data_IF_976927053476
#
_entry.id   IF_976927053476
#
_cell.length_a   1.000
_cell.length_b   1.000
_cell.length_c   1.000
_cell.angle_alpha   90.00
_cell.angle_beta   90.00
_cell.angle_gamma   90.00
#
_symmetry.space_group_name_H-M   'P 1'
#
loop_
_entity.id
_entity.type
_entity.pdbx_description
1 polymer ?
#
# COMPACT_ATOMS: atom_id res chain seq x y z
N UNK A 1 24.72 -25.99 4.25
CA UNK A 1 23.47 -25.47 4.11
C UNK A 1 23.74 -23.81 3.91
N UNK A 2 23.71 -23.61 2.90
CA UNK A 2 23.62 -22.41 2.33
C UNK A 2 22.01 -21.35 2.85
N UNK A 3 22.15 -20.38 3.52
CA UNK A 3 21.18 -19.47 4.75
C UNK A 3 20.38 -18.99 2.91
N UNK A 4 19.01 -19.48 3.05
CA UNK A 4 18.35 -19.21 1.44
C UNK A 4 17.64 -17.73 2.55
N UNK A 5 17.81 -17.14 1.23
CA UNK A 5 17.62 -15.53 1.73
C UNK A 5 16.17 -15.18 1.75
N UNK A 6 15.56 -14.64 2.81
CA UNK A 6 14.46 -14.96 3.36
C UNK A 6 13.62 -13.62 2.10
N UNK A 7 14.42 -12.79 1.48
CA UNK A 7 13.93 -11.91 0.20
C UNK A 7 13.59 -13.32 -0.61
N UNK A 8 13.76 -14.09 -1.26
CA UNK A 8 14.27 -15.23 -2.45
C UNK A 8 12.92 -16.33 -1.84
N UNK A 9 12.53 -16.34 -0.49
CA UNK A 9 11.59 -17.30 0.21
C UNK A 9 10.12 -16.54 -0.23
N UNK A 10 10.33 -14.90 0.28
CA UNK A 10 9.39 -14.15 0.12
C UNK A 10 8.77 -14.26 -1.42
N UNK A 11 9.64 -14.33 -1.79
CA UNK A 11 9.48 -14.23 -3.67
C UNK A 11 9.28 -15.27 -4.07
N UNK A 12 9.84 -16.38 -3.77
CA UNK A 12 8.84 -17.52 -4.35
C UNK A 12 7.33 -17.95 -3.58
N UNK A 13 7.32 -17.43 -2.50
CA UNK A 13 5.66 -17.29 -1.94
C UNK A 13 4.55 -16.76 -3.24
N UNK A 14 5.05 -15.56 -3.10
CA UNK A 14 3.99 -14.45 -4.00
C UNK A 14 3.91 -14.84 -5.20
N UNK A 15 5.20 -15.11 -5.88
CA UNK A 15 5.25 -16.26 -7.63
C UNK A 15 4.02 -17.13 -7.49
N UNK A 16 4.23 -18.18 -6.61
CA UNK A 16 3.67 -19.72 -5.98
C UNK A 16 2.04 -19.08 -6.17
N UNK A 17 1.63 -17.98 -5.18
CA UNK A 17 0.48 -17.43 -5.22
C UNK A 17 -0.15 -17.02 -6.73
N UNK A 18 0.72 -16.51 -7.13
CA UNK A 18 0.10 -15.98 -8.81
C UNK A 18 -0.30 -17.08 -9.31
N UNK A 19 0.66 -18.22 -9.66
CA UNK A 19 1.11 -19.61 -9.82
C UNK A 19 0.11 -20.63 -9.71
N UNK A 20 -0.81 -20.31 -8.12
CA UNK A 20 -2.06 -21.37 -7.94
C UNK A 20 -3.13 -20.70 -8.35
N UNK A 21 -2.87 -19.15 -9.35
CA UNK A 21 -3.83 -18.66 -10.10
C UNK A 21 -4.41 -18.43 -11.51
N UNK A 22 -3.28 -19.29 -11.51
CA UNK A 22 -2.85 -19.68 -13.23
C UNK A 22 -1.46 -18.47 -14.00
N UNK A 23 -1.19 -17.84 -13.47
CA UNK A 23 -0.25 -17.09 -14.22
C UNK A 23 0.97 -17.71 -13.98
N UNK A 24 2.24 -17.57 -14.91
CA UNK A 24 3.29 -17.77 -15.48
C UNK A 24 4.20 -17.12 -14.34
N UNK A 25 5.16 -17.52 -13.69
CA UNK A 25 5.52 -16.24 -13.16
C UNK A 25 7.13 -16.56 -13.47
N UNK A 26 8.15 -15.43 -13.37
CA UNK A 26 9.11 -15.68 -13.77
C UNK A 26 10.13 -14.38 -13.21
N UNK A 27 11.67 -15.14 -12.70
CA UNK A 27 12.16 -14.23 -11.63
C UNK A 27 12.93 -13.34 -12.51
N UNK A 28 13.13 -11.88 -12.79
CA UNK A 28 13.65 -10.96 -13.39
C UNK A 28 15.73 -11.16 -12.95
N UNK A 29 16.47 -11.77 -13.54
CA UNK A 29 17.80 -11.48 -12.76
C UNK A 29 18.53 -10.48 -12.43
N UNK A 30 18.97 -10.17 -11.51
CA UNK A 30 19.48 -9.25 -10.94
C UNK A 30 20.88 -8.81 -11.77
N UNK A 31 20.89 -8.12 -13.04
CA UNK A 31 21.97 -7.67 -13.94
C UNK A 31 23.10 -6.88 -12.54
N UNK A 32 24.01 -6.98 -12.30
CA UNK A 32 24.88 -6.20 -11.09
C UNK A 32 25.16 -4.93 -11.47
N UNK A 33 24.90 -4.32 -12.48
CA UNK A 33 25.02 -2.69 -13.16
C UNK A 33 23.58 -2.38 -13.03
N UNK A 34 22.22 -2.69 -13.18
CA UNK A 34 21.17 -2.14 -12.96
C UNK A 34 20.36 -2.54 -12.36
N UNK A 35 19.36 -1.93 -11.79
CA UNK A 35 18.52 -2.32 -10.43
C UNK A 35 17.81 -2.60 -11.74
N UNK A 36 16.68 -3.90 -11.26
CA UNK A 36 15.99 -4.77 -12.24
C UNK A 36 14.94 -5.29 -10.82
N UNK A 37 13.66 -4.84 -11.43
CA UNK A 37 12.02 -5.49 -10.81
C UNK A 37 12.91 -7.32 -10.16
N UNK A 38 11.68 -7.50 -9.54
CA UNK A 38 12.62 -8.51 -8.54
C UNK A 38 11.46 -9.95 -9.64
N UNK A 39 10.18 -9.83 -10.58
CA UNK A 39 9.93 -10.72 -11.05
C UNK A 39 8.90 -10.32 -12.04
N UNK A 40 8.09 -11.03 -13.13
CA UNK A 40 7.00 -10.99 -14.23
C UNK A 40 5.97 -11.72 -13.39
N UNK A 41 4.88 -11.28 -13.85
CA UNK A 41 3.32 -12.26 -14.05
C UNK A 41 3.55 -12.45 -15.17
N UNK A 42 2.68 -13.62 -16.20
CA UNK A 42 2.05 -13.37 -17.38
C UNK A 42 0.66 -14.23 -17.36
N UNK A 43 -0.42 -13.66 -18.13
CA UNK A 43 -1.41 -14.22 -17.81
C UNK A 43 -2.43 -13.97 -19.49
N UNK A 44 -2.42 -14.67 -20.08
CA UNK A 44 -3.64 -14.00 -21.25
C UNK A 44 -3.22 -13.60 -21.98
N UNK A 45 -1.91 -13.68 -22.53
CA UNK A 45 -1.48 -12.66 -23.09
C UNK A 45 -0.84 -11.32 -22.67
N UNK A 46 -1.03 -10.82 -21.62
CA UNK A 46 -0.79 -10.05 -20.20
C UNK A 46 0.51 -10.17 -19.72
N UNK A 47 1.24 -8.89 -19.59
CA UNK A 47 2.00 -9.03 -18.78
C UNK A 47 2.58 -7.90 -17.55
N UNK A 48 2.46 -8.38 -16.68
CA UNK A 48 2.76 -7.85 -15.31
C UNK A 48 4.01 -7.45 -14.34
N UNK A 49 4.44 -6.63 -14.54
CA UNK A 49 5.50 -6.53 -13.91
C UNK A 49 5.71 -5.85 -12.65
N UNK A 50 6.50 -6.84 -11.47
CA UNK A 50 6.36 -6.43 -9.76
C UNK A 50 7.53 -6.23 -9.41
N UNK A 51 7.45 -5.25 -8.47
CA UNK A 51 8.86 -4.69 -7.63
C UNK A 51 8.13 -5.03 -6.44
N UNK A 52 9.01 -5.90 -5.20
CA UNK A 52 8.66 -6.45 -4.09
C UNK A 52 9.41 -5.37 -2.93
N UNK A 53 8.56 -5.02 -2.22
CA UNK A 53 8.95 -3.80 -1.47
C UNK A 53 8.65 -4.38 0.34
N UNK A 54 9.28 -4.95 1.04
CA UNK A 54 8.61 -5.64 2.66
C UNK A 54 8.78 -4.17 3.37
N UNK A 55 7.89 -4.36 4.24
CA UNK A 55 8.00 -4.02 5.61
C UNK A 55 7.63 -4.76 6.65
N UNK A 56 8.77 -4.72 7.37
CA UNK A 56 9.06 -5.48 8.65
C UNK A 56 9.06 -4.35 9.88
N UNK A 57 9.02 -4.52 11.26
CA UNK A 57 9.78 -3.98 12.39
C UNK A 57 11.03 -4.06 12.62
N UNK A 58 11.86 -2.83 13.12
CA UNK A 58 13.04 -2.87 13.29
C UNK A 58 13.20 -3.94 14.85
N UNK A 59 14.34 -4.97 14.17
CA UNK A 59 14.32 -5.82 15.29
C UNK A 59 14.88 -5.39 16.57
N UNK A 60 15.85 -4.66 17.53
CA UNK A 60 16.04 -3.44 17.91
C UNK A 60 14.71 -2.88 19.29
N UNK A 61 14.13 -2.71 18.22
CA UNK A 61 12.85 -2.10 18.71
C UNK A 61 11.34 -3.02 19.64
N UNK A 62 11.65 -4.16 18.52
CA UNK A 62 11.01 -5.75 18.78
C UNK A 62 11.56 -6.05 20.66
N UNK A 63 12.66 -6.61 20.37
CA UNK A 63 13.77 -6.45 21.73
C UNK A 63 13.88 -5.65 22.81
N UNK A 64 13.80 -4.13 22.60
CA UNK A 64 13.47 -3.16 23.84
C UNK A 64 11.74 -3.57 24.14
N UNK A 65 10.89 -3.49 23.42
CA UNK A 65 9.41 -3.91 23.80
C UNK A 65 9.49 -5.05 24.96
N UNK A 66 10.01 -6.05 23.72
CA UNK A 66 9.89 -7.70 24.85
C UNK A 66 10.24 -7.27 26.16
N UNK A 67 11.22 -6.81 26.50
CA UNK A 67 12.21 -6.83 27.38
C UNK A 67 11.22 -5.19 28.81
N UNK A 68 10.94 -4.52 28.40
CA UNK A 68 9.28 -3.73 29.36
C UNK A 68 8.57 -4.75 29.47
N UNK A 69 8.06 -5.25 27.97
CA UNK A 69 6.85 -5.87 28.80
C UNK A 69 6.53 -7.11 29.81
N UNK A 70 8.54 -7.98 29.74
CA UNK A 70 8.67 -8.85 30.48
C UNK A 70 8.45 -8.48 31.57
N UNK A 71 9.20 -6.98 32.39
CA UNK A 71 9.13 -6.32 33.76
C UNK A 71 7.54 -5.89 34.08
N UNK A 72 6.55 -6.30 33.00
CA UNK A 72 4.89 -6.12 33.61
C UNK A 72 4.86 -4.85 33.01
N UNK A 73 5.39 -4.21 32.66
CA UNK A 73 5.49 -2.41 31.79
C UNK A 73 4.43 -2.36 30.94
N UNK A 74 3.56 -1.79 30.70
CA UNK A 74 2.43 -1.20 29.42
C UNK A 74 3.22 -0.46 28.63
N UNK A 75 3.17 -0.77 27.13
CA UNK A 75 4.19 -0.21 26.56
C UNK A 75 2.92 0.46 25.62
N UNK A 76 2.67 1.81 25.65
CA UNK A 76 2.04 2.69 24.57
C UNK A 76 3.41 2.67 23.24
N UNK A 77 2.26 2.72 22.24
CA UNK A 77 2.61 3.52 21.14
C UNK A 77 1.49 4.02 20.09
N UNK A 78 2.15 5.43 19.79
CA UNK A 78 0.95 6.00 18.61
C UNK A 78 1.32 5.90 17.38
N UNK A 79 0.95 5.83 16.23
CA UNK A 79 1.29 5.63 14.88
C UNK A 79 0.60 6.31 14.45
N UNK A 80 0.53 7.04 13.26
CA UNK A 80 -0.18 8.01 12.33
C UNK A 80 -0.55 6.96 11.35
N UNK A 81 -2.08 7.47 10.70
CA UNK A 81 -2.10 6.55 9.40
C UNK A 81 -1.98 7.08 8.33
N UNK A 82 -1.59 8.10 8.18
CA UNK A 82 -1.42 8.92 6.83
C UNK A 82 -0.08 8.62 6.22
N UNK A 83 0.44 9.39 5.16
CA UNK A 83 1.39 9.29 4.55
C UNK A 83 2.45 9.18 4.96
N UNK A 84 3.28 8.00 4.90
CA UNK A 84 4.49 7.61 5.05
C UNK A 84 6.14 7.91 4.39
N UNK A 85 6.66 8.58 4.70
CA UNK A 85 8.13 9.06 4.47
C UNK A 85 9.19 7.86 3.87
N UNK A 86 9.04 6.86 4.66
CA UNK A 86 9.87 5.51 4.26
C UNK A 86 8.99 4.80 3.31
N UNK A 87 7.99 4.37 3.77
CA UNK A 87 6.94 4.09 2.62
C UNK A 87 7.46 4.82 1.51
N UNK A 88 7.11 5.79 1.09
CA UNK A 88 7.27 6.78 -0.17
C UNK A 88 8.42 6.93 -0.68
N UNK A 89 9.43 6.68 0.35
CA UNK A 89 10.78 6.35 -0.10
C UNK A 89 11.02 5.22 -1.25
N UNK A 90 10.30 4.05 -0.62
CA UNK A 90 10.70 2.62 -1.22
C UNK A 90 9.95 2.28 -2.37
N UNK A 91 8.36 3.17 -2.34
CA UNK A 91 7.79 2.84 -3.42
C UNK A 91 8.88 3.82 -4.86
N UNK A 92 9.49 4.99 -4.40
CA UNK A 92 9.64 5.84 -5.28
C UNK A 92 11.06 4.96 -5.52
N UNK A 93 11.86 3.71 -4.81
CA UNK A 93 12.88 3.44 -5.63
C UNK A 93 12.37 2.39 -6.34
N UNK A 94 11.37 1.51 -5.73
CA UNK A 94 10.70 0.28 -6.33
C UNK A 94 10.47 1.19 -8.51
N UNK A 95 10.00 2.25 -8.36
CA UNK A 95 9.35 3.06 -9.60
C UNK A 95 10.49 2.62 -10.47
N UNK A 96 11.88 3.49 -9.83
CA UNK A 96 13.25 3.30 -10.49
C UNK A 96 13.43 2.14 -11.02
N UNK A 97 13.21 0.89 -10.50
CA UNK A 97 13.47 -0.06 -10.84
C UNK A 97 12.45 -1.06 -12.20
N UNK A 98 11.42 -0.65 -12.21
CA UNK A 98 10.18 -0.95 -12.33
C UNK A 98 10.28 0.14 -13.89
N UNK A 99 10.45 1.28 -14.06
CA UNK A 99 11.14 2.03 -15.20
C UNK A 99 12.71 1.47 -15.94
N UNK A 100 13.42 1.07 -15.43
CA UNK A 100 14.86 0.39 -15.29
C UNK A 100 14.69 -0.79 -16.38
N UNK A 101 13.28 -1.42 -16.58
CA UNK A 101 13.35 -2.61 -17.22
C UNK A 101 11.84 -2.37 -18.21
N UNK A 102 12.76 -2.95 -19.55
CA UNK A 102 12.24 -2.66 -20.68
C UNK A 102 11.30 -4.52 -20.70
N UNK A 103 10.19 -4.65 -20.55
CA UNK A 103 9.69 -5.89 -20.97
C UNK A 103 9.62 -6.13 -22.46
N UNK A 104 9.49 -7.13 -22.89
CA UNK A 104 8.98 -7.72 -24.36
C UNK A 104 7.67 -7.27 -24.77
N UNK A 105 6.94 -5.62 -24.90
CA UNK A 105 5.70 -5.27 -25.43
C UNK A 105 5.01 -4.45 -24.14
N UNK A 106 3.82 -4.05 -24.33
CA UNK A 106 3.01 -3.89 -23.15
C UNK A 106 2.76 -4.39 -21.94
N UNK A 107 3.73 -3.59 -20.65
CA UNK A 107 3.27 -4.54 -19.25
C UNK A 107 3.01 -3.56 -18.40
N UNK A 108 2.08 -4.01 -17.21
CA UNK A 108 1.96 -3.20 -16.31
C UNK A 108 2.83 -3.16 -15.49
N UNK A 109 2.95 -2.26 -15.24
CA UNK A 109 4.01 -1.94 -13.76
C UNK A 109 3.54 -1.73 -12.10
N UNK A 110 3.60 -2.78 -11.76
CA UNK A 110 2.86 -2.56 -10.10
C UNK A 110 3.99 -2.87 -9.11
N UNK A 111 4.04 -2.10 -7.89
CA UNK A 111 4.37 -1.84 -6.93
C UNK A 111 3.71 -3.56 -5.81
N UNK A 112 4.72 -4.33 -5.72
CA UNK A 112 3.97 -5.30 -4.60
C UNK A 112 4.35 -4.42 -2.76
N UNK A 113 3.28 -4.67 -1.99
CA UNK A 113 3.71 -3.98 -0.86
C UNK A 113 4.05 -5.01 -0.05
N UNK A 114 4.42 -5.41 0.77
CA UNK A 114 4.17 -6.79 1.88
C UNK A 114 4.44 -5.89 2.98
N UNK A 115 3.38 -6.22 3.97
CA UNK A 115 3.46 -5.57 5.78
C UNK A 115 3.50 -7.02 6.43
N UNK A 116 4.54 -7.18 7.48
CA UNK A 116 4.73 -8.01 8.17
C UNK A 116 5.29 -7.39 9.90
N UNK A 117 5.22 -8.29 10.81
CA UNK A 117 5.71 -7.70 11.86
C UNK A 117 4.31 -7.58 12.89
N UNK A 118 4.38 -6.71 13.84
CA UNK A 118 3.64 -6.42 14.91
C UNK A 118 2.33 -5.66 14.44
N UNK A 119 1.86 -4.73 13.51
CA UNK A 119 0.62 -4.49 13.09
C UNK A 119 0.64 -4.15 11.33
N UNK A 120 0.60 -4.95 10.95
CA UNK A 120 0.51 -5.60 9.54
C UNK A 120 -0.88 -4.56 8.95
N UNK A 121 -1.44 -4.41 9.40
CA UNK A 121 -2.89 -3.85 9.21
C UNK A 121 -2.96 -2.09 9.12
N UNK A 122 -2.46 -1.66 10.39
CA UNK A 122 -1.66 -0.40 10.24
C UNK A 122 -0.84 -0.02 9.37
N UNK A 123 0.33 -0.52 9.01
CA UNK A 123 1.32 -0.71 7.65
C UNK A 123 0.65 -0.72 6.56
N UNK A 124 -0.39 -1.35 5.84
CA UNK A 124 -1.28 -1.72 5.08
C UNK A 124 -2.09 -0.12 5.13
N UNK A 125 -2.41 0.03 5.64
CA UNK A 125 -3.62 1.79 5.55
C UNK A 125 -2.55 2.74 5.59
N UNK A 126 -0.83 2.84 6.30
CA UNK A 126 0.00 4.03 5.48
C UNK A 126 0.30 3.81 4.21
N UNK A 127 0.26 2.32 3.71
CA UNK A 127 0.61 1.59 2.44
C UNK A 127 -0.41 2.88 1.48
N UNK A 128 -1.51 2.56 1.92
CA UNK A 128 -2.81 2.98 1.22
C UNK A 128 -2.98 4.62 1.38
N UNK A 129 -2.70 4.86 2.72
CA UNK A 129 -2.66 6.81 2.99
C UNK A 129 -1.02 7.28 1.77
N UNK A 130 0.00 6.38 1.84
CA UNK A 130 0.91 6.87 1.00
C UNK A 130 0.76 6.84 -0.59
N UNK A 131 0.01 5.98 -1.25
CA UNK A 131 0.15 5.51 -2.49
C UNK A 131 -0.89 6.29 -3.01
N UNK A 132 -2.19 6.52 -2.08
CA UNK A 132 -3.47 7.73 -2.31
C UNK A 132 -2.90 9.24 -2.03
N UNK A 133 -2.42 9.10 -1.19
CA UNK A 133 -2.24 10.65 -0.61
C UNK A 133 -3.66 10.67 0.33
N UNK A 134 -4.02 10.03 1.17
CA UNK A 134 -5.57 10.29 1.85
C UNK A 134 -5.12 10.83 2.99
N UNK A 135 -6.57 11.55 3.10
CA UNK A 135 -6.60 12.08 4.59
C UNK A 135 -8.75 11.72 4.83
N UNK A 136 -8.33 12.72 5.86
CA UNK A 136 -10.21 12.52 6.16
C UNK A 136 -10.12 13.64 6.06
N UNK A 137 -11.50 13.95 5.41
CA UNK A 137 -12.37 14.99 5.17
C UNK A 137 -14.18 14.64 5.81
N UNK A 138 -14.56 16.57 6.60
CA UNK A 138 -15.28 16.47 6.91
C UNK A 138 -16.09 18.11 7.00
N UNK A 139 -17.01 17.91 7.16
CA UNK A 139 -17.99 19.20 7.58
C UNK A 139 -18.83 18.80 8.83
N UNK A 140 -19.17 20.02 9.49
CA UNK A 140 -19.56 20.25 11.02
C UNK A 140 -21.18 19.19 10.42
N UNK A 141 -21.77 18.66 11.35
CA UNK A 141 -22.80 17.65 11.32
C UNK A 141 -22.87 16.55 10.42
N UNK A 142 -21.53 16.18 9.74
CA UNK A 142 -21.87 15.03 8.49
C UNK A 142 -20.59 14.01 9.11
N UNK A 143 -20.60 12.81 8.49
CA UNK A 143 -19.68 11.67 8.69
C UNK A 143 -18.25 11.96 8.42
N UNK A 144 -17.41 11.62 8.57
CA UNK A 144 -16.20 11.53 8.01
C UNK A 144 -15.72 10.99 7.19
N UNK A 145 -15.47 11.21 5.86
CA UNK A 145 -15.16 10.12 4.97
C UNK A 145 -13.36 10.63 4.27
N UNK A 146 -13.01 9.40 3.46
CA UNK A 146 -11.48 9.35 3.58
C UNK A 146 -11.84 9.99 1.96
N UNK A 147 -10.59 10.82 1.47
CA UNK A 147 -10.12 11.83 0.33
C UNK A 147 -9.30 11.40 -0.10
N UNK A 148 -9.92 10.45 -1.30
CA UNK A 148 -8.22 10.00 -2.41
C UNK A 148 -7.33 11.31 -3.16
N UNK A 149 -6.45 11.34 -3.32
CA UNK A 149 -5.29 12.09 -3.72
C UNK A 149 -5.55 13.31 -3.06
N UNK A 150 -5.80 13.86 -1.77
CA UNK A 150 -5.96 15.01 -1.17
C UNK A 150 -4.24 15.90 -1.04
N UNK A 151 -3.47 14.35 -0.42
CA UNK A 151 -2.38 14.94 -0.46
C UNK A 151 -1.69 14.40 -1.38
N UNK A 152 -0.08 14.66 -1.42
CA UNK A 152 0.64 14.07 -2.28
C UNK A 152 1.10 12.74 -2.29
N UNK A 153 0.82 12.41 -3.25
CA UNK A 153 0.86 10.82 -3.09
C UNK A 153 1.57 9.97 -4.40
N UNK A 154 1.89 8.54 -4.20
CA UNK A 154 3.10 7.97 -5.49
C UNK A 154 1.75 7.62 -6.68
N UNK A 155 0.89 7.49 -6.78
CA UNK A 155 -0.04 7.04 -7.86
C UNK A 155 0.03 8.44 -8.48
N UNK A 156 -0.07 9.67 -7.72
CA UNK A 156 0.12 11.06 -8.81
C UNK A 156 0.83 11.78 -9.01
N UNK A 157 2.32 10.87 -8.31
CA UNK A 157 3.29 11.30 -9.06
C UNK A 157 4.30 10.65 -10.09
N UNK A 158 3.67 9.48 -9.82
CA UNK A 158 4.09 8.55 -10.88
C UNK A 158 2.91 7.75 -11.70
N UNK A 159 1.92 8.29 -12.18
CA UNK A 159 0.55 8.09 -12.88
C UNK A 159 0.72 7.21 -14.37
N UNK A 160 1.93 8.04 -14.56
CA UNK A 160 2.60 7.19 -16.16
C UNK A 160 3.24 6.11 -15.92
N UNK A 161 3.91 5.73 -15.43
CA UNK A 161 4.17 4.52 -15.14
C UNK A 161 3.78 3.57 -13.94
N UNK A 162 2.97 3.96 -12.74
CA UNK A 162 2.58 2.80 -12.21
C UNK A 162 0.73 2.47 -12.74
N UNK A 163 1.13 1.69 -12.69
CA UNK A 163 -0.55 0.84 -13.27
C UNK A 163 -1.75 0.67 -11.89
N UNK A 164 -1.21 0.42 -10.89
CA UNK A 164 -1.10 0.11 -9.23
C UNK A 164 -0.38 -0.42 -8.34
N UNK A 165 -0.79 -1.15 -7.57
CA UNK A 165 -0.06 -2.28 -6.48
C UNK A 165 -1.05 -3.32 -5.57
N UNK A 166 -0.08 -4.11 -5.39
CA UNK A 166 -0.84 -4.78 -4.69
C UNK A 166 -0.18 -5.06 -3.18
N UNK A 167 -1.32 -4.67 -2.25
CA UNK A 167 -0.68 -5.26 -0.95
C UNK A 167 -1.06 -6.36 -0.30
N UNK A 168 -0.44 -6.96 0.75
CA UNK A 168 -0.52 -8.13 1.79
C UNK A 168 0.20 -8.06 2.49
N UNK A 169 -0.99 -9.11 3.48
CA UNK A 169 0.29 -9.47 4.53
C UNK A 169 0.29 -11.23 4.40
N UNK A 170 0.61 -11.70 5.61
CA UNK A 170 0.51 -13.05 5.69
C UNK A 170 -1.08 -13.77 5.72
N UNK A 171 -2.20 -12.89 5.32
CA UNK A 171 -3.14 -13.27 5.16
C UNK A 171 -4.32 -12.51 4.63
N UNK A 172 -3.95 -11.84 4.09
CA UNK A 172 -4.81 -10.59 2.81
C UNK A 172 -3.88 -10.34 1.91
N UNK A 173 -5.04 -10.29 1.02
CA UNK A 173 -4.09 -9.63 -0.41
C UNK A 173 -5.30 -8.27 -0.91
N UNK A 174 -5.02 -7.36 -1.40
CA UNK A 174 -5.47 -6.32 -1.55
C UNK A 174 -5.00 -5.73 -2.86
N UNK A 175 -5.72 -5.37 -4.13
CA UNK A 175 -4.66 -4.82 -5.31
C UNK A 175 -5.77 -3.09 -5.08
N UNK A 176 -4.83 -2.66 -5.62
CA UNK A 176 -5.03 -1.07 -5.28
C UNK A 176 -4.73 -0.53 -6.76
N UNK A 177 -5.93 -0.12 -7.13
CA UNK A 177 -5.50 0.49 -8.98
C UNK A 177 -5.33 2.16 -9.09
N UNK A 178 -4.24 2.36 -9.73
CA UNK A 178 -4.04 4.00 -9.75
C UNK A 178 -4.85 4.40 -10.77
N UNK A 179 -6.13 5.23 -10.26
CA UNK A 179 -7.04 5.73 -10.76
C UNK A 179 -6.28 6.67 -11.94
N UNK A 180 -5.61 7.61 -11.64
CA UNK A 180 -4.95 8.70 -12.52
C UNK A 180 -4.01 8.30 -13.73
N UNK A 181 -4.00 6.69 -13.92
CA UNK A 181 -2.61 5.91 -14.45
C UNK A 181 -3.57 5.78 -16.18
N UNK A 182 -2.62 5.87 -17.27
CA UNK A 182 -3.71 6.21 -18.51
C UNK A 182 -3.63 4.76 -19.11
N UNK A 183 -2.94 3.56 -17.98
CA UNK A 183 -3.76 2.56 -18.57
C UNK A 183 -4.81 1.80 -17.36
N UNK A 184 -5.33 2.73 -17.28
CA UNK A 184 -6.52 2.31 -16.33
C UNK A 184 -7.57 1.37 -16.60
N UNK A 185 -7.80 2.05 -17.67
CA UNK A 185 -9.16 0.82 -18.10
C UNK A 185 -8.54 -0.56 -18.80
N UNK A 186 -7.29 -0.56 -19.56
CA UNK A 186 -6.88 -1.67 -20.03
C UNK A 186 -5.89 -2.67 -18.75
N UNK A 187 -5.91 -1.85 -17.85
CA UNK A 187 -5.91 -3.09 -16.04
C UNK A 187 -7.07 -3.42 -15.28
N UNK A 188 -8.28 -2.51 -15.62
CA UNK A 188 -9.30 -3.07 -15.49
C UNK A 188 -9.97 -4.05 -15.75
N UNK A 189 -9.70 -4.49 -17.32
CA UNK A 189 -10.14 -4.93 -18.43
C UNK A 189 -9.11 -6.69 -17.86
N UNK A 190 -7.97 -6.61 -17.32
CA UNK A 190 -6.71 -7.10 -16.93
C UNK A 190 -7.45 -8.52 -16.62
N UNK A 191 -6.57 -9.81 -16.93
CA UNK A 191 -6.61 -11.11 -15.86
C UNK A 191 -6.58 -11.04 -14.60
N UNK A 192 -5.49 -10.08 -13.90
CA UNK A 192 -4.72 -9.98 -12.92
C UNK A 192 -6.20 -9.34 -12.11
N UNK A 193 -6.66 -8.31 -12.52
CA UNK A 193 -8.39 -7.62 -11.68
C UNK A 193 -9.53 -8.71 -11.99
N UNK A 194 -9.72 -9.52 -13.35
CA UNK A 194 -10.65 -10.26 -13.31
C UNK A 194 -10.44 -11.84 -12.24
N UNK A 195 -8.69 -12.07 -11.84
CA UNK A 195 -8.85 -13.16 -10.95
C UNK A 195 -8.66 -12.58 -9.51
N UNK A 196 -8.50 -11.66 -9.54
CA UNK A 196 -8.43 -10.84 -8.22
C UNK A 196 -9.88 -9.94 -7.52
N UNK A 197 -10.72 -9.64 -8.58
CA UNK A 197 -11.81 -8.98 -8.18
C UNK A 197 -12.34 -8.38 -7.06
N UNK A 198 -12.46 -10.17 -6.22
CA UNK A 198 -12.82 -9.31 -4.82
C UNK A 198 -11.98 -8.55 -3.78
N UNK A 199 -10.65 -8.78 -4.36
CA UNK A 199 -9.44 -7.73 -3.44
C UNK A 199 -9.32 -6.51 -4.12
N UNK A 200 -9.76 -6.29 -5.02
CA UNK A 200 -9.95 -4.50 -5.84
C UNK A 200 -10.11 -3.82 -4.82
N UNK A 201 -9.24 -2.71 -4.88
CA UNK A 201 -10.03 -1.48 -4.38
C UNK A 201 -9.94 -0.51 -5.19
N UNK A 202 -11.02 0.04 -5.98
CA UNK A 202 -11.79 0.75 -6.63
C UNK A 202 -11.70 2.23 -6.45
N UNK A 203 -11.13 3.10 -6.22
CA UNK A 203 -11.85 4.77 -5.60
C UNK A 203 -13.23 5.07 -6.05
N UNK A 204 -13.08 4.90 -7.80
CA UNK A 204 -14.20 5.47 -8.33
C UNK A 204 -15.49 4.50 -8.24
N UNK A 205 -14.85 3.46 -7.81
CA UNK A 205 -16.48 2.68 -7.62
C UNK A 205 -17.11 3.17 -6.32
N UNK A 206 -16.16 3.69 -4.57
CA UNK A 206 -16.60 3.83 -3.80
C UNK A 206 -16.65 5.45 -3.68
N UNK A 207 -16.45 5.95 -4.94
CA UNK A 207 -16.94 7.36 -4.81
C UNK A 207 -18.41 7.40 -5.21
N UNK A 208 -18.63 6.63 -6.61
CA UNK A 208 -20.10 6.74 -7.05
C UNK A 208 -20.95 6.54 -5.74
N UNK A 209 -20.70 5.05 -5.14
CA UNK A 209 -21.34 4.62 -4.03
C UNK A 209 -21.55 6.02 -2.65
N UNK A 210 -20.91 6.92 -2.92
CA UNK A 210 -21.47 8.20 -2.26
C UNK A 210 -19.92 8.03 -0.84
N UNK A 211 -19.43 6.62 -0.88
CA UNK A 211 -18.29 6.90 0.01
C UNK A 211 -17.16 7.58 1.17
N UNK A 212 -16.84 7.94 -0.39
CA UNK A 212 -15.34 8.53 -0.20
C UNK A 212 -15.60 9.94 -1.06
N UNK A 213 -14.51 10.79 -1.21
CA UNK A 213 -13.77 12.05 -2.31
C UNK A 213 -12.54 11.18 -2.59
N UNK A 214 -12.68 11.93 -4.08
CA UNK A 214 -11.31 11.86 -5.02
C UNK A 214 -11.33 13.14 -5.34
N UNK A 215 -9.90 13.90 -4.96
CA UNK A 215 -9.32 15.09 -5.23
C UNK A 215 -8.56 14.82 -6.65
N UNK A 216 -9.24 14.41 -7.75
CA UNK A 216 -8.93 14.33 -9.45
C UNK A 216 -8.13 15.32 -9.84
N UNK A 217 -8.20 16.22 -9.15
CA UNK A 217 -7.66 17.85 -9.85
C UNK A 217 -6.08 17.95 -10.27
N UNK A 218 -5.96 18.79 -10.91
CA UNK A 218 -3.89 19.47 -11.14
C UNK A 218 -3.83 20.17 -9.68
N UNK A 219 -4.96 20.75 -8.76
CA UNK A 219 -4.20 21.68 -7.86
C UNK A 219 -2.56 21.12 -7.58
N UNK A 220 -2.07 22.16 -7.14
CA UNK A 220 -0.63 22.03 -6.13
C UNK A 220 -1.16 21.10 -4.53
N UNK A 221 -0.67 20.19 -4.50
CA UNK A 221 -1.25 19.49 -2.78
C UNK A 221 -0.40 20.26 -1.70
N UNK A 222 0.35 20.72 -1.96
CA UNK A 222 0.61 21.55 -0.97
C UNK A 222 -0.09 22.33 -0.35
N UNK A 223 -0.97 23.22 -1.15
CA UNK A 223 -1.95 23.84 -1.07
C UNK A 223 -3.01 23.39 -0.77
N UNK A 224 -3.48 22.92 1.15
CA UNK A 224 -4.41 21.90 1.35
C UNK A 224 -5.60 22.68 1.02
N UNK A 225 -5.76 24.22 0.93
CA UNK A 225 -6.74 25.04 0.45
C UNK A 225 -7.57 25.09 -0.16
N UNK A 226 -6.71 25.44 -1.88
CA UNK A 226 -7.44 24.61 -3.27
C UNK A 226 -7.80 23.58 -3.24
N UNK A 227 -7.54 22.49 -2.71
CA UNK A 227 -7.41 21.09 -2.32
C UNK A 227 -8.88 20.59 -2.31
N UNK A 228 -9.45 21.83 -0.66
CA UNK A 228 -10.59 21.48 -0.48
C UNK A 228 -11.79 22.53 -1.19
N UNK A 229 -11.16 24.04 -1.78
CA UNK A 229 -12.43 24.06 -2.15
C UNK A 229 -12.77 23.87 -3.72
N UNK A 230 -11.91 23.09 -4.33
CA UNK A 230 -12.00 21.68 -5.16
C UNK A 230 -12.92 20.94 -5.09
N UNK A 231 -13.04 20.25 -3.85
CA UNK A 231 -14.01 19.22 -3.43
C UNK A 231 -15.12 19.79 -2.85
N UNK A 232 -15.42 20.75 -2.13
CA UNK A 232 -16.38 21.23 -1.85
C UNK A 232 -17.16 22.21 -2.94
N UNK A 233 -16.63 22.76 -4.57
CA UNK A 233 -17.32 22.74 -5.88
C UNK A 233 -17.49 21.71 -6.19
N UNK A 234 -16.68 20.17 -6.27
CA UNK A 234 -17.24 19.32 -7.00
C UNK A 234 -18.47 18.39 -6.46
N UNK A 235 -18.65 18.59 -5.26
CA UNK A 235 -19.69 17.70 -4.09
C UNK A 235 -20.65 18.26 -3.54
N UNK A 236 -20.72 20.29 -4.03
CA UNK A 236 -21.79 20.94 -3.15
C UNK A 236 -21.45 21.02 -2.01
N UNK A 237 -20.46 20.93 -1.36
CA UNK A 237 -20.59 21.32 0.35
C UNK A 237 -19.35 22.36 0.72
N UNK A 238 -20.22 22.88 1.68
CA UNK A 238 -19.44 24.31 2.69
C UNK A 238 -18.58 23.98 3.69
N UNK A 239 -17.39 24.70 4.12
CA UNK A 239 -16.43 24.44 5.12
C UNK A 239 -15.80 23.45 5.02
N UNK A 240 -15.48 22.08 4.24
CA UNK A 240 -14.81 21.19 4.11
C UNK A 240 -13.60 21.17 5.06
N UNK A 241 -13.05 20.48 6.06
CA UNK A 241 -12.25 20.45 6.85
C UNK A 241 -10.97 19.18 6.88
N UNK A 242 -9.73 19.41 7.00
CA UNK A 242 -9.18 17.69 6.79
C UNK A 242 -8.32 17.39 8.09
N UNK A 243 -8.75 16.41 8.49
CA UNK A 243 -7.55 15.88 9.49
C UNK A 243 -7.09 14.58 9.60
N UNK A 244 -5.68 14.28 10.10
CA UNK A 244 -5.10 13.10 9.96
C UNK A 244 -5.17 12.37 10.99
N UNK A 245 -5.96 11.06 11.09
CA UNK A 245 -6.25 10.42 11.81
C UNK A 245 -4.77 9.65 12.70
N UNK A 246 -4.45 9.36 13.83
CA UNK A 246 -3.57 8.23 14.38
C UNK A 246 -3.82 7.44 14.86
N UNK A 247 -3.69 6.58 15.36
CA UNK A 247 -3.85 4.97 16.24
C UNK A 247 -3.06 4.60 17.42
N UNK A 248 -3.69 4.61 18.94
CA UNK A 248 -3.08 4.79 19.81
C UNK A 248 -2.90 3.15 20.21
N UNK A 249 -2.33 2.01 20.55
CA UNK A 249 -2.34 0.87 21.04
C UNK A 249 -1.84 1.04 22.35
N UNK A 250 -1.67 0.02 22.87
CA UNK A 250 -1.24 -0.16 24.47
C UNK A 250 -1.10 -1.71 24.42
N UNK A 251 0.56 -2.18 24.92
CA UNK A 251 0.28 -3.78 25.27
C UNK A 251 0.95 -4.09 26.51
N UNK A 252 0.43 -4.90 27.15
CA UNK A 252 0.78 -5.54 28.56
C UNK A 252 0.84 -7.31 28.43
N UNK A 253 1.92 -7.57 29.35
CA UNK A 253 1.63 -9.49 29.13
C UNK A 253 0.85 -9.53 30.76
N UNK A 254 -0.56 -10.34 30.24
CA UNK A 254 -0.70 -10.53 31.27
C UNK A 254 -0.34 -11.84 32.14
N UNK A 255 -0.12 -12.20 33.05
CA UNK A 255 0.51 -13.33 33.72
C UNK A 255 -0.89 -14.74 33.68
N UNK A 256 -0.29 -15.86 32.96
CA UNK A 256 -1.28 -16.93 32.70
C UNK A 256 -2.14 -17.44 33.79
N UNK A 257 -3.15 -18.37 33.87
CA UNK A 257 -3.81 -18.86 34.80
C UNK A 257 -2.82 -19.85 35.05
N UNK A 258 -2.05 -19.72 36.19
CA UNK A 258 -1.03 -20.52 36.93
C UNK A 258 0.20 -20.12 37.84
N UNK A 259 0.41 -18.92 37.22
CA UNK A 259 1.36 -17.75 38.23
C UNK A 259 1.34 -17.63 39.29
N UNK A 260 -0.12 -17.51 39.55
CA UNK A 260 -0.29 -17.13 40.88
C UNK A 260 -0.13 -18.31 42.35
N UNK A 261 0.53 -19.02 42.08
CA UNK A 261 0.76 -19.71 43.56
C UNK A 261 2.41 -19.83 43.61
N UNK A 262 2.49 -18.73 44.38
CA UNK A 262 3.21 -19.21 45.59
C UNK A 262 3.15 -19.55 47.10
#
# INVERSE_FOLDING_TARGET
MSQIDADDVLKAGLMGLLEEFGFKTQLIPSSGEKKSPDFLGMKEGQTFVFELKERVDDPDALLEERERLRKGEVVPSFESMGPNARVSEKAREGVKQLRAYSAEGEAFHLLWLHAAGRDPETQIEQFRSTLYGITQVFEIGSPLKRCYYFLESEFFRHRSELAGAVLTTASSVQICINTLSPHLQALRASSLIKTFHNALLDPEKSEREGLIYIADCTHNRRNKQNVLDYLQTKYGRTQLMDMQLGMATARIVVPGPGDGAK
#
